data_IF_413720655525
#
_entry.id   IF_413720655525
#
_cell.length_a   1.000
_cell.length_b   1.000
_cell.length_c   1.000
_cell.angle_alpha   90.00
_cell.angle_beta   90.00
_cell.angle_gamma   90.00
#
_symmetry.space_group_name_H-M   'P 1'
#
loop_
_entity.id
_entity.type
_entity.pdbx_description
1 polymer ?
#
# COMPACT_ATOMS: atom_id res chain seq x y z
N UNK A 1 43.83 -1.84 38.34
CA UNK A 1 43.94 -1.80 37.31
C UNK A 1 42.75 -2.81 36.54
N UNK A 2 42.22 -4.10 37.47
CA UNK A 2 41.40 -4.98 36.89
C UNK A 2 39.97 -4.88 36.89
N UNK A 3 39.64 -3.62 37.25
CA UNK A 3 38.40 -3.56 37.17
C UNK A 3 37.95 -2.22 35.91
N UNK A 4 39.27 -1.92 35.30
CA UNK A 4 39.02 -0.54 34.22
C UNK A 4 39.08 -1.91 32.88
N UNK A 5 39.55 -2.83 33.14
CA UNK A 5 39.96 -4.05 32.02
C UNK A 5 38.27 -4.74 32.05
N UNK A 6 37.58 -5.35 33.17
CA UNK A 6 36.70 -5.69 32.94
C UNK A 6 35.26 -5.23 32.54
N UNK A 7 35.06 -3.56 33.32
CA UNK A 7 34.03 -2.67 32.50
C UNK A 7 34.42 -2.40 31.24
N UNK A 8 35.47 -2.73 30.51
CA UNK A 8 35.64 -2.25 28.71
C UNK A 8 35.52 -3.23 28.19
N UNK A 9 35.52 -4.85 28.70
CA UNK A 9 34.74 -5.96 28.32
C UNK A 9 33.56 -6.26 28.37
N UNK A 10 32.68 -5.49 29.06
CA UNK A 10 31.22 -5.36 29.23
C UNK A 10 30.49 -4.52 27.90
N UNK A 11 31.53 -3.58 27.65
CA UNK A 11 31.32 -2.29 27.06
C UNK A 11 30.99 -2.86 25.57
N UNK A 12 32.13 -3.84 25.36
CA UNK A 12 32.12 -4.54 23.84
C UNK A 12 31.02 -5.19 23.45
N UNK A 13 30.43 -6.43 24.80
CA UNK A 13 29.37 -7.15 24.70
C UNK A 13 27.71 -6.28 23.93
N UNK A 14 27.96 -4.90 24.13
CA UNK A 14 26.53 -3.90 24.17
C UNK A 14 26.38 -3.66 23.04
N UNK A 15 27.70 -3.77 22.15
CA UNK A 15 27.46 -3.01 20.19
C UNK A 15 27.06 -4.35 19.48
N UNK A 16 26.91 -5.07 19.64
CA UNK A 16 25.81 -5.97 18.94
C UNK A 16 24.40 -5.62 18.50
N UNK A 17 24.30 -4.20 17.63
CA UNK A 17 22.99 -4.35 17.59
C UNK A 17 22.61 -4.81 16.26
N UNK A 18 21.57 -5.65 16.94
CA UNK A 18 20.74 -6.63 16.44
C UNK A 18 19.59 -5.78 15.42
N UNK A 19 20.39 -5.47 13.88
CA UNK A 19 19.20 -4.92 12.74
C UNK A 19 18.09 -5.90 12.96
N UNK A 20 16.99 -5.80 13.29
CA UNK A 20 15.65 -6.44 13.48
C UNK A 20 15.25 -6.27 12.10
N UNK A 21 15.71 -6.84 11.17
CA UNK A 21 15.59 -7.07 9.76
C UNK A 21 14.34 -8.69 10.18
N UNK A 22 13.47 -8.92 9.43
CA UNK A 22 12.65 -10.10 9.52
C UNK A 22 13.23 -10.89 8.55
N UNK A 23 13.18 -12.29 9.36
CA UNK A 23 13.97 -13.68 8.97
C UNK A 23 13.25 -13.92 7.76
N UNK A 24 12.40 -13.73 7.02
CA UNK A 24 12.03 -14.47 5.95
C UNK A 24 10.75 -13.11 5.83
N UNK A 25 10.85 -12.33 4.27
CA UNK A 25 10.41 -11.37 3.46
C UNK A 25 9.98 -12.30 2.39
N UNK A 26 8.96 -12.17 2.30
CA UNK A 26 8.11 -12.61 0.63
C UNK A 26 6.74 -11.48 0.19
N UNK A 27 6.89 -10.96 -0.94
CA UNK A 27 6.59 -10.25 -1.44
C UNK A 27 6.22 -10.68 -2.89
N UNK A 28 4.53 -10.47 -2.84
CA UNK A 28 3.76 -10.84 -3.97
C UNK A 28 3.26 -9.61 -4.58
N UNK A 29 4.10 -9.51 -6.23
CA UNK A 29 3.47 -8.65 -7.29
C UNK A 29 1.90 -9.20 -7.91
N UNK A 30 0.85 -8.02 -7.89
CA UNK A 30 -0.48 -8.73 -8.44
C UNK A 30 0.11 -7.92 -10.06
N UNK A 31 -0.52 -8.83 -11.29
CA UNK A 31 0.03 -8.37 -11.93
C UNK A 31 -2.07 -8.83 -13.33
N UNK A 32 -1.91 -8.16 -14.31
CA UNK A 32 -3.27 -7.81 -14.90
C UNK A 32 -3.95 -9.13 -14.84
N UNK A 33 -4.71 -9.82 -15.30
CA UNK A 33 -5.48 -10.89 -16.15
C UNK A 33 -5.51 -10.69 -16.99
N UNK A 34 -4.07 -11.31 -18.04
CA UNK A 34 -4.00 -11.28 -19.54
C UNK A 34 -4.62 -12.34 -19.90
N UNK A 35 -6.14 -11.94 -20.74
CA UNK A 35 -6.10 -13.25 -21.66
C UNK A 35 -5.24 -13.96 -22.17
N UNK A 36 -4.97 -15.27 -22.15
CA UNK A 36 -4.19 -16.57 -22.29
C UNK A 36 -4.08 -15.69 -24.36
N UNK A 37 -4.63 -15.13 -24.94
CA UNK A 37 -4.09 -15.42 -26.58
C UNK A 37 -3.99 -13.65 -26.32
N UNK A 38 -3.76 -12.49 -25.35
CA UNK A 38 -3.40 -11.02 -25.66
C UNK A 38 -2.25 -11.83 -25.59
N UNK A 39 -1.51 -12.22 -24.18
CA UNK A 39 -0.61 -12.26 -23.87
C UNK A 39 0.55 -12.99 -24.45
N UNK A 40 0.19 -13.93 -25.38
CA UNK A 40 1.17 -14.70 -26.62
C UNK A 40 1.41 -13.69 -27.61
N UNK A 41 0.14 -12.66 -28.12
CA UNK A 41 0.14 -12.12 -29.07
C UNK A 41 1.30 -10.71 -28.94
N UNK A 42 1.43 -10.09 -27.64
CA UNK A 42 2.13 -9.01 -27.04
C UNK A 42 3.73 -9.83 -26.71
N UNK A 43 3.68 -10.74 -26.67
CA UNK A 43 5.16 -11.38 -26.51
C UNK A 43 5.69 -11.54 -27.79
N UNK A 44 5.13 -12.04 -28.82
CA UNK A 44 5.68 -12.18 -30.32
C UNK A 44 5.86 -10.53 -31.24
N UNK A 45 5.00 -9.79 -30.41
CA UNK A 45 5.26 -8.03 -30.82
C UNK A 45 6.47 -7.16 -30.57
N UNK A 46 7.13 -7.35 -28.95
CA UNK A 46 8.27 -7.14 -28.68
C UNK A 46 8.16 -7.15 -27.10
N UNK A 47 9.28 -7.81 -26.61
CA UNK A 47 9.55 -8.15 -25.00
C UNK A 47 9.69 -7.24 -24.37
N UNK A 48 10.00 -5.92 -24.65
CA UNK A 48 10.62 -4.57 -24.24
C UNK A 48 9.16 -3.78 -23.89
N UNK A 49 8.15 -4.23 -24.37
CA UNK A 49 6.79 -3.54 -23.97
C UNK A 49 6.30 -4.04 -22.90
N UNK A 50 6.57 -4.81 -22.46
CA UNK A 50 6.05 -5.14 -20.62
C UNK A 50 6.49 -4.09 -19.48
N UNK A 51 7.55 -3.45 -19.99
CA UNK A 51 7.75 -2.44 -18.88
C UNK A 51 7.80 -0.86 -18.92
N UNK A 52 6.78 -0.71 -20.46
CA UNK A 52 6.16 0.82 -20.68
C UNK A 52 5.00 0.59 -21.10
N UNK A 53 4.12 0.51 -20.73
CA UNK A 53 3.01 0.97 -20.84
C UNK A 53 2.73 2.21 -19.99
N UNK A 54 3.03 3.48 -20.12
CA UNK A 54 3.46 5.01 -20.60
C UNK A 54 2.30 4.83 -20.81
N UNK A 55 0.92 5.49 -19.99
CA UNK A 55 -0.46 5.55 -20.10
C UNK A 55 -0.50 6.22 -21.94
N UNK A 56 -1.33 5.11 -22.58
CA UNK A 56 -1.83 5.51 -23.94
C UNK A 56 -3.50 6.00 -23.59
N UNK A 57 -3.24 6.87 -22.35
CA UNK A 57 -4.96 7.39 -22.21
C UNK A 57 -4.64 8.64 -23.24
N UNK A 58 -5.13 8.74 -24.73
CA UNK A 58 -4.97 9.59 -25.71
C UNK A 58 -6.47 10.57 -25.51
N UNK A 59 -7.58 9.37 -24.88
CA UNK A 59 -8.95 9.90 -25.09
C UNK A 59 -9.00 10.64 -23.49
N UNK A 60 -9.33 12.40 -23.44
CA UNK A 60 -9.41 13.10 -22.66
C UNK A 60 -10.65 12.67 -22.38
N UNK A 61 -10.82 12.74 -20.54
CA UNK A 61 -12.24 12.64 -20.11
C UNK A 61 -13.11 13.79 -19.75
N UNK A 62 -14.48 13.70 -20.05
CA UNK A 62 -15.57 14.49 -20.39
C UNK A 62 -15.56 15.19 -19.16
N UNK A 63 -15.86 16.76 -18.62
CA UNK A 63 -15.53 17.15 -17.48
C UNK A 63 -16.49 18.80 -17.98
N UNK A 64 -17.46 18.78 -17.30
CA UNK A 64 -18.63 20.08 -17.43
C UNK A 64 -18.35 20.19 -18.99
N UNK A 65 -17.82 21.65 -19.37
CA UNK A 65 -18.53 22.18 -20.88
C UNK A 65 -16.53 21.89 -21.58
N UNK A 66 -16.07 20.57 -20.68
CA UNK A 66 -14.57 20.18 -21.76
C UNK A 66 -14.22 19.18 -21.47
N UNK A 67 -13.19 19.04 -21.66
CA UNK A 67 -12.44 17.47 -21.24
C UNK A 67 -11.42 17.22 -20.88
N UNK A 68 -10.78 17.22 -19.28
CA UNK A 68 -9.52 17.13 -18.67
C UNK A 68 -8.57 16.07 -19.35
N UNK A 69 -7.15 16.29 -19.94
CA UNK A 69 -6.48 15.54 -20.79
C UNK A 69 -5.26 15.64 -19.84
N UNK A 70 -4.86 13.81 -19.70
CA UNK A 70 -3.81 14.50 -18.61
C UNK A 70 -2.81 14.88 -18.20
N UNK A 71 -2.10 15.44 -19.82
CA UNK A 71 -0.54 16.27 -20.11
C UNK A 71 -1.35 17.60 -20.60
N UNK A 72 -2.31 18.07 -20.90
CA UNK A 72 -2.65 19.32 -21.13
C UNK A 72 -4.11 19.95 -20.28
N UNK A 73 -3.96 19.05 -19.21
CA UNK A 73 -4.94 19.79 -18.56
C UNK A 73 -6.64 20.02 -19.22
N UNK A 74 -7.56 20.94 -18.50
CA UNK A 74 -8.97 20.98 -19.14
C UNK A 74 -8.76 21.75 -20.40
N UNK A 75 -9.17 21.16 -21.29
CA UNK A 75 -9.57 21.29 -23.23
C UNK A 75 -11.01 21.94 -22.58
N UNK A 76 -11.21 23.38 -23.11
CA UNK A 76 -12.72 23.74 -23.36
C UNK A 76 -12.63 23.30 -24.20
N UNK A 77 -14.11 23.02 -24.86
CA UNK A 77 -14.95 22.79 -25.81
C UNK A 77 -15.18 24.25 -26.60
N UNK A 78 -14.42 24.68 -27.87
CA UNK A 78 -14.87 25.95 -28.23
C UNK A 78 -16.04 25.67 -29.08
N UNK A 79 -16.79 24.54 -29.36
CA UNK A 79 -18.01 24.44 -29.71
C UNK A 79 -19.34 25.28 -28.78
N UNK A 80 -18.95 25.41 -27.67
CA UNK A 80 -19.91 25.75 -26.84
C UNK A 80 -19.63 27.13 -26.12
N UNK A 81 -18.97 28.09 -26.93
CA UNK A 81 -19.05 29.13 -26.32
C UNK A 81 -20.58 29.90 -25.92
N UNK A 82 -21.36 29.63 -24.78
CA UNK A 82 -22.57 30.25 -24.04
C UNK A 82 -21.87 31.26 -23.22
N UNK A 83 -22.35 32.86 -23.91
CA UNK A 83 -22.15 34.28 -22.90
C UNK A 83 -22.04 33.93 -21.54
N UNK A 84 -21.05 33.90 -20.56
CA UNK A 84 -20.91 34.58 -19.85
C UNK A 84 -21.84 35.90 -19.31
N UNK A 85 -22.92 35.18 -18.57
CA UNK A 85 -23.42 36.57 -17.79
C UNK A 85 -22.96 36.06 -16.49
N UNK A 86 -22.11 37.33 -15.89
CA UNK A 86 -21.99 37.30 -14.61
C UNK A 86 -22.86 37.61 -14.09
N UNK A 87 -23.15 36.82 -12.83
CA UNK A 87 -24.32 36.57 -12.07
C UNK A 87 -23.86 36.90 -11.18
N UNK A 88 -23.54 38.26 -10.26
CA UNK A 88 -23.01 38.53 -8.90
C UNK A 88 -23.83 38.00 -8.06
N UNK A 89 -23.22 36.85 -7.23
CA UNK A 89 -24.01 36.09 -6.40
C UNK A 89 -23.98 36.78 -5.20
N UNK A 90 -24.80 37.55 -4.32
CA UNK A 90 -24.44 38.06 -3.08
C UNK A 90 -24.24 37.36 -1.96
N UNK A 91 -22.89 37.30 -1.51
CA UNK A 91 -22.72 36.95 -0.31
C UNK A 91 -23.54 37.55 0.47
N UNK A 92 -23.93 36.32 1.01
CA UNK A 92 -24.82 35.94 2.86
C UNK A 92 -25.51 34.74 3.05
N UNK A 93 -24.85 34.84 4.50
CA UNK A 93 -25.22 33.78 5.06
C UNK A 93 -25.11 32.43 4.80
N UNK A 94 -23.44 32.09 4.92
CA UNK A 94 -23.19 30.98 5.42
C UNK A 94 -22.78 30.61 6.42
N UNK A 95 -23.36 30.53 7.84
CA UNK A 95 -22.54 30.40 9.16
C UNK A 95 -22.47 29.02 8.70
N UNK A 96 -20.79 28.78 9.18
CA UNK A 96 -20.28 27.29 9.28
C UNK A 96 -20.35 26.49 10.43
N UNK A 97 -21.43 25.75 10.50
CA UNK A 97 -21.94 25.19 11.43
C UNK A 97 -20.52 24.38 12.01
N UNK A 98 -19.70 25.15 13.22
CA UNK A 98 -18.96 24.31 13.69
C UNK A 98 -19.44 23.04 14.28
N UNK A 99 -18.71 22.38 14.12
CA UNK A 99 -18.77 20.62 14.12
C UNK A 99 -18.58 20.30 15.93
N UNK A 100 -19.44 20.35 16.37
CA UNK A 100 -19.52 19.75 17.94
C UNK A 100 -18.52 19.02 18.84
N UNK A 101 -17.71 19.47 20.21
CA UNK A 101 -17.11 18.88 20.45
C UNK A 101 -17.03 17.41 21.12
N UNK A 102 -17.52 16.37 20.23
CA UNK A 102 -17.89 15.14 20.77
C UNK A 102 -17.30 14.53 19.63
N UNK A 103 -17.01 14.94 18.38
CA UNK A 103 -16.24 14.36 17.12
C UNK A 103 -14.86 14.41 16.68
N UNK A 104 -14.05 14.79 17.86
CA UNK A 104 -13.01 15.15 17.73
C UNK A 104 -12.06 14.17 18.21
N UNK A 105 -12.25 13.30 18.25
CA UNK A 105 -10.83 11.90 18.88
C UNK A 105 -10.01 11.19 17.95
N UNK A 106 -9.78 11.90 16.88
CA UNK A 106 -9.35 11.48 15.34
C UNK A 106 -8.29 11.95 14.91
N UNK A 107 -8.06 12.93 15.41
CA UNK A 107 -6.58 14.04 15.17
C UNK A 107 -5.45 13.62 15.93
N UNK A 108 -4.57 13.08 14.54
CA UNK A 108 -3.01 12.40 14.76
C UNK A 108 -2.40 13.41 15.24
N UNK A 109 -1.24 13.82 16.59
CA UNK A 109 -0.48 14.28 16.77
C UNK A 109 0.62 14.50 16.32
N UNK A 110 1.02 14.93 15.75
CA UNK A 110 3.01 15.01 15.63
C UNK A 110 3.48 16.08 15.87
N UNK A 111 4.26 16.05 16.74
CA UNK A 111 5.09 17.36 17.48
C UNK A 111 6.11 18.21 16.88
N UNK A 112 6.35 18.08 15.42
CA UNK A 112 6.82 19.08 14.34
C UNK A 112 6.13 19.86 13.44
N UNK A 113 4.79 19.61 14.02
CA UNK A 113 3.64 20.27 13.00
C UNK A 113 3.03 21.85 13.96
N UNK A 114 2.98 22.71 13.75
CA UNK A 114 2.05 23.61 14.34
C UNK A 114 0.73 24.24 14.53
N UNK A 115 0.22 23.04 14.10
CA UNK A 115 -1.47 22.92 14.64
C UNK A 115 -1.63 21.34 15.20
N UNK A 116 -0.65 21.19 16.03
CA UNK A 116 -0.73 20.37 16.96
C UNK A 116 -1.55 20.78 18.63
N UNK A 117 -2.42 21.34 18.80
CA UNK A 117 -3.32 22.09 19.99
C UNK A 117 -4.12 21.38 20.67
N UNK A 118 -4.79 20.35 19.32
CA UNK A 118 -6.07 19.88 19.83
C UNK A 118 -5.55 18.14 20.13
N UNK A 119 -4.65 17.71 20.02
CA UNK A 119 -4.14 16.08 20.22
C UNK A 119 -3.98 15.45 21.98
N UNK A 120 -4.75 15.18 21.79
CA UNK A 120 -4.78 13.80 23.21
C UNK A 120 -3.87 12.92 22.67
N UNK A 121 -3.02 12.75 24.08
CA UNK A 121 -2.09 11.74 24.73
C UNK A 121 -2.00 10.91 23.04
N UNK A 122 -0.08 10.82 22.05
CA UNK A 122 -0.22 9.86 20.92
C UNK A 122 0.01 7.95 21.76
N UNK A 123 -1.18 7.68 21.54
CA UNK A 123 -1.23 5.94 21.12
C UNK A 123 -0.26 5.66 20.63
N UNK A 124 1.39 4.99 21.51
CA UNK A 124 1.99 4.27 20.90
C UNK A 124 1.58 3.75 20.31
N UNK A 125 1.89 2.92 19.14
CA UNK A 125 2.02 2.09 17.83
C UNK A 125 2.15 0.95 18.83
N UNK A 126 1.24 0.25 19.31
CA UNK A 126 1.41 -1.04 19.89
C UNK A 126 2.14 -1.86 18.74
N UNK A 127 2.85 -1.96 18.60
CA UNK A 127 3.91 -3.36 17.95
C UNK A 127 3.36 -4.59 19.39
N UNK A 128 2.56 -5.34 19.06
CA UNK A 128 2.57 -6.08 19.77
C UNK A 128 4.36 -7.08 19.46
N UNK A 129 4.74 -7.22 20.55
CA UNK A 129 5.96 -7.74 20.80
C UNK A 129 5.92 -9.32 19.90
N UNK A 130 6.26 -9.45 18.23
CA UNK A 130 6.47 -10.74 17.98
C UNK A 130 5.35 -11.40 17.85
N UNK A 131 4.20 -11.04 16.48
CA UNK A 131 3.79 -11.95 15.83
C UNK A 131 4.41 -12.73 14.96
N UNK A 132 4.12 -13.93 14.82
CA UNK A 132 4.92 -15.19 13.73
C UNK A 132 4.79 -14.48 12.57
N UNK A 133 3.41 -14.18 11.93
CA UNK A 133 3.15 -13.82 10.90
C UNK A 133 2.81 -12.28 10.31
N UNK A 134 3.48 -11.30 9.50
CA UNK A 134 2.76 -10.17 9.50
C UNK A 134 2.45 -10.00 7.91
N UNK A 135 1.38 -9.40 7.32
CA UNK A 135 0.92 -9.40 6.35
C UNK A 135 0.29 -7.98 5.83
N UNK A 136 1.28 -7.69 4.96
CA UNK A 136 0.64 -5.98 4.78
C UNK A 136 0.26 -6.06 3.62
N UNK A 137 -0.52 -4.88 3.26
CA UNK A 137 -1.65 -5.55 2.22
C UNK A 137 -1.46 -3.55 1.55
N UNK A 138 -1.13 -3.69 0.23
CA UNK A 138 -0.67 -2.13 -0.05
C UNK A 138 -2.45 -1.92 -0.64
N UNK A 139 -2.68 -0.81 -0.69
CA UNK A 139 -3.75 -0.15 -0.68
C UNK A 139 -4.01 1.37 -1.68
N UNK A 140 -2.85 1.62 -2.31
CA UNK A 140 -2.51 2.77 -3.13
C UNK A 140 -3.55 2.62 -4.13
N UNK A 141 -3.34 3.38 -5.31
CA UNK A 141 -4.36 3.80 -6.52
C UNK A 141 -4.46 3.14 -7.57
N UNK A 142 -2.96 2.38 -7.85
CA UNK A 142 -2.92 1.45 -8.91
C UNK A 142 -3.00 0.41 -8.77
N UNK A 143 -3.62 -0.28 -7.62
CA UNK A 143 -4.27 -1.52 -7.19
C UNK A 143 -5.54 -1.97 -7.90
N UNK A 144 -6.37 -0.48 -8.37
CA UNK A 144 -7.45 -0.62 -8.49
C UNK A 144 -7.56 -1.42 -10.06
N UNK A 145 -6.72 -1.56 -10.97
CA UNK A 145 -6.61 -1.88 -12.35
C UNK A 145 -6.29 -3.55 -12.16
N UNK A 146 -5.90 -4.30 -11.02
CA UNK A 146 -5.45 -5.18 -10.77
C UNK A 146 -6.60 -6.58 -10.00
N UNK A 147 -7.18 -5.98 -9.05
CA UNK A 147 -8.72 -6.61 -8.24
C UNK A 147 -9.66 -6.12 -8.01
N UNK A 148 -9.82 -5.73 -9.49
CA UNK A 148 -11.29 -4.52 -9.57
C UNK A 148 -12.56 -5.37 -9.07
N UNK A 149 -13.40 -5.36 -8.56
CA UNK A 149 -14.99 -6.19 -8.67
C UNK A 149 -15.66 -5.28 -8.63
N UNK A 150 -16.89 -5.33 -9.48
CA UNK A 150 -17.82 -4.56 -9.94
C UNK A 150 -19.21 -4.31 -8.78
N UNK A 151 -18.59 -5.22 -7.79
CA UNK A 151 -19.48 -5.22 -6.57
C UNK A 151 -18.55 -4.13 -5.20
N UNK A 152 -19.02 -2.92 -5.03
CA UNK A 152 -18.71 -2.34 -4.15
C UNK A 152 -18.09 -2.96 -2.88
N UNK A 153 -16.65 -2.82 -2.05
CA UNK A 153 -16.34 -3.29 -1.05
C UNK A 153 -15.67 -4.71 -1.21
N UNK A 154 -15.70 -5.33 -2.38
CA UNK A 154 -15.16 -6.52 -3.12
C UNK A 154 -14.00 -6.32 -3.66
N UNK A 155 -13.28 -7.38 -3.13
CA UNK A 155 -11.97 -6.94 -4.03
C UNK A 155 -11.22 -8.54 -3.66
N UNK A 156 -10.07 -9.56 -4.61
CA UNK A 156 -9.64 -10.15 -4.51
C UNK A 156 -8.56 -10.23 -3.08
N UNK A 157 -7.95 -9.15 -2.88
CA UNK A 157 -7.11 -8.81 -1.89
C UNK A 157 -8.47 -9.06 -0.52
N UNK A 158 -9.36 -8.76 -0.21
CA UNK A 158 -10.20 -9.32 0.65
C UNK A 158 -10.73 -10.42 1.13
N UNK A 159 -11.26 -11.12 -0.17
CA UNK A 159 -11.13 -12.68 0.08
C UNK A 159 -10.09 -13.46 0.36
N UNK A 160 -8.86 -13.10 -0.13
CA UNK A 160 -7.55 -13.64 0.39
C UNK A 160 -7.60 -13.26 1.93
N UNK A 161 -7.60 -12.01 2.67
CA UNK A 161 -7.59 -11.67 3.59
C UNK A 161 -8.65 -12.55 4.71
N UNK A 162 -10.39 -12.89 4.37
CA UNK A 162 -10.60 -13.43 4.48
C UNK A 162 -10.26 -14.85 4.92
N UNK A 163 -10.10 -15.59 4.18
CA UNK A 163 -9.44 -16.96 4.15
C UNK A 163 -8.36 -17.15 4.90
N UNK A 164 -7.33 -16.34 5.36
CA UNK A 164 -6.18 -16.07 5.96
C UNK A 164 -7.04 -16.11 7.42
N UNK A 165 -7.55 -14.81 8.25
CA UNK A 165 -8.22 -14.61 9.10
C UNK A 165 -8.90 -16.00 9.69
N UNK A 166 -9.61 -16.46 8.51
CA UNK A 166 -10.33 -17.92 9.38
C UNK A 166 -9.85 -19.42 9.03
N UNK A 167 -8.52 -18.62 8.67
CA UNK A 167 -7.53 -20.30 8.46
C UNK A 167 -6.50 -19.90 10.02
N UNK A 168 -5.83 -19.26 10.26
CA UNK A 168 -5.15 -19.03 10.97
C UNK A 168 -5.82 -18.30 12.68
N UNK A 169 -4.54 -19.18 13.99
CA UNK A 169 -5.15 -18.27 14.65
C UNK A 169 -4.87 -16.44 15.48
N UNK A 170 -5.99 -15.88 15.81
CA UNK A 170 -6.50 -14.52 15.96
C UNK A 170 -4.46 -13.86 16.34
N UNK A 171 -3.93 -14.64 17.10
CA UNK A 171 -2.81 -14.12 18.01
C UNK A 171 -1.67 -14.33 17.04
N UNK A 172 -1.27 -15.11 16.16
CA UNK A 172 -0.69 -15.34 15.09
C UNK A 172 -0.16 -14.95 13.97
N UNK A 173 -1.24 -13.58 13.45
CA UNK A 173 -1.22 -12.56 12.58
C UNK A 173 -1.41 -11.49 12.90
N UNK A 174 -0.95 -10.80 12.42
CA UNK A 174 -1.00 -9.05 12.20
C UNK A 174 -1.32 -9.03 10.67
N UNK A 175 -1.93 -8.15 10.22
CA UNK A 175 -2.47 -7.51 9.31
C UNK A 175 -2.62 -5.98 9.10
N UNK A 176 -1.97 -5.33 8.51
CA UNK A 176 -1.81 -4.54 8.37
C UNK A 176 -2.14 -4.16 6.81
N UNK A 177 -2.64 -2.52 6.14
CA UNK A 177 -2.63 -2.14 5.04
C UNK A 177 -1.66 -0.72 4.77
N UNK A 178 -1.09 -0.18 3.69
CA UNK A 178 0.20 0.50 3.76
C UNK A 178 -0.34 1.19 2.33
N UNK A 179 0.18 2.40 2.13
CA UNK A 179 0.16 3.16 1.45
C UNK A 179 1.22 4.54 1.19
N UNK A 180 0.97 5.55 1.96
CA UNK A 180 1.99 6.37 2.51
C UNK A 180 2.40 6.12 4.53
N UNK A 181 1.34 5.16 4.52
CA UNK A 181 1.34 4.50 5.96
C UNK A 181 0.99 3.77 6.05
N UNK A 182 1.76 2.56 7.26
CA UNK A 182 1.13 1.36 7.50
C UNK A 182 0.20 1.55 8.84
N UNK A 183 -0.92 0.94 8.45
CA UNK A 183 -2.22 0.88 9.76
C UNK A 183 -2.44 -0.88 9.87
N UNK A 184 -3.02 -0.61 11.16
CA UNK A 184 -3.58 -2.21 11.10
C UNK A 184 -4.93 -1.83 10.81
N UNK A 185 -5.22 -3.32 10.45
CA UNK A 185 -6.56 -3.53 9.30
C UNK A 185 -8.00 -2.95 10.55
N UNK A 186 -8.34 -2.52 10.63
CA UNK A 186 -9.84 -2.07 11.12
C UNK A 186 -10.73 -2.86 10.64
N UNK A 187 -11.83 -2.30 8.99
CA UNK A 187 -12.21 -3.41 8.46
C UNK A 187 -12.01 -3.84 7.48
N UNK A 188 -12.49 -5.49 7.22
CA UNK A 188 -12.00 -6.05 5.76
C UNK A 188 -12.07 -5.48 4.44
N UNK A 189 -13.48 -4.36 4.57
CA UNK A 189 -13.48 -3.41 3.73
C UNK A 189 -12.68 -2.44 3.25
N UNK A 190 -11.85 -1.82 4.06
CA UNK A 190 -10.58 -0.63 3.84
C UNK A 190 -9.94 -1.37 2.81
N UNK A 191 -9.36 -2.64 3.05
CA UNK A 191 -8.55 -3.51 1.62
C UNK A 191 -8.91 -3.28 0.45
N UNK A 192 -9.92 -2.88 0.42
CA UNK A 192 -10.68 -2.78 -1.00
C UNK A 192 -10.83 -0.86 -1.10
N UNK A 193 -10.27 -0.26 -0.66
CA UNK A 193 -10.37 1.30 -0.51
C UNK A 193 -8.69 2.03 -1.44
N UNK A 194 -8.91 1.55 -2.72
CA UNK A 194 -7.34 2.34 -3.41
C UNK A 194 -7.40 3.53 -3.37
N UNK A 195 -6.50 3.93 -2.75
CA UNK A 195 -5.90 5.30 -2.72
C UNK A 195 -4.85 6.05 -2.65
N UNK A 196 -3.92 6.69 -2.41
CA UNK A 196 -2.48 7.15 -2.54
C UNK A 196 -1.33 6.54 -3.34
N UNK A 197 -0.45 7.05 -3.13
CA UNK A 197 0.71 6.46 -3.44
C UNK A 197 1.84 6.02 -2.34
N UNK A 198 2.49 5.15 -2.94
CA UNK A 198 3.41 4.40 -2.03
C UNK A 198 4.71 5.08 -2.74
N UNK A 199 5.83 5.32 -1.33
CA UNK A 199 7.12 5.47 -1.37
C UNK A 199 8.08 4.25 -1.18
N UNK A 200 8.91 3.61 -1.90
CA UNK A 200 9.94 2.74 -1.92
C UNK A 200 10.26 2.96 -0.90
N UNK A 201 10.72 3.64 -0.66
CA UNK A 201 12.11 4.03 0.63
C UNK A 201 11.90 3.93 1.92
N UNK A 202 10.39 4.47 2.08
CA UNK A 202 9.45 4.17 3.05
C UNK A 202 8.97 3.12 3.60
N UNK A 203 8.87 2.34 2.54
CA UNK A 203 8.52 1.15 2.19
C UNK A 203 9.42 -0.18 2.77
N UNK A 204 11.10 0.51 2.59
CA UNK A 204 12.25 0.04 2.44
C UNK A 204 12.53 0.16 3.94
N UNK A 205 12.50 1.47 4.64
CA UNK A 205 12.55 1.57 6.18
C UNK A 205 11.42 0.93 6.81
N UNK A 206 10.45 0.37 6.13
CA UNK A 206 9.15 -0.29 7.35
C UNK A 206 9.55 -1.89 7.10
N UNK A 207 10.12 -2.47 6.25
CA UNK A 207 10.84 -3.55 5.69
C UNK A 207 11.79 -3.94 6.85
N UNK A 208 12.81 -2.91 6.72
CA UNK A 208 14.24 -3.09 7.74
C UNK A 208 13.59 -2.99 9.47
N UNK A 209 12.41 -2.52 9.30
CA UNK A 209 12.45 -2.24 10.82
C UNK A 209 11.09 -3.25 11.24
N UNK A 210 10.59 -4.05 10.95
CA UNK A 210 9.58 -5.04 10.97
C UNK A 210 10.57 -6.23 11.78
N UNK A 211 10.19 -6.80 13.19
CA UNK A 211 10.05 -7.04 14.04
C UNK A 211 9.28 -8.73 13.75
N UNK A 212 8.63 -9.06 12.49
CA UNK A 212 8.33 -10.31 12.50
C UNK A 212 8.77 -11.30 12.05
N UNK A 213 9.16 -13.02 12.36
CA UNK A 213 9.47 -13.82 11.56
C UNK A 213 9.46 -13.71 10.54
N UNK A 214 8.10 -14.12 9.72
CA UNK A 214 7.41 -14.02 8.55
C UNK A 214 7.04 -12.57 7.73
N UNK A 215 7.41 -11.94 7.20
CA UNK A 215 6.71 -10.76 6.35
C UNK A 215 6.33 -11.23 5.24
N UNK A 216 4.69 -10.95 4.66
CA UNK A 216 4.30 -11.05 3.25
C UNK A 216 3.64 -9.49 3.22
N UNK A 217 4.52 -9.07 1.84
CA UNK A 217 3.86 -7.87 1.38
C UNK A 217 3.10 -8.17 -0.13
N UNK A 218 1.90 -7.86 -0.04
CA UNK A 218 0.67 -7.94 -1.00
C UNK A 218 0.97 -6.47 -1.64
N UNK A 219 1.23 -6.48 -3.15
CA UNK A 219 1.13 -5.01 -3.92
C UNK A 219 1.11 -5.10 -5.30
N UNK A 220 0.85 -4.25 -6.21
CA UNK A 220 0.71 -4.66 -7.74
C UNK A 220 2.32 -4.52 -8.12
N UNK A 221 2.30 -4.85 -9.50
CA UNK A 221 3.78 -4.84 -10.17
C UNK A 221 4.27 -3.48 -10.52
N UNK A 222 3.65 -2.45 -10.61
CA UNK A 222 4.20 -1.14 -10.82
C UNK A 222 4.77 -1.21 -9.61
N UNK A 223 4.94 -1.03 -8.21
CA UNK A 223 5.87 -0.54 -7.20
C UNK A 223 7.19 -1.77 -7.61
N UNK A 224 7.28 -2.56 -8.19
CA UNK A 224 8.76 -3.34 -8.81
C UNK A 224 9.87 -1.95 -9.47
N UNK A 225 10.49 -1.56 -8.45
CA UNK A 225 11.20 -0.68 -9.42
C UNK A 225 12.20 -1.07 -8.99
N UNK A 226 13.52 -0.43 -9.63
CA UNK A 226 14.94 -1.16 -9.86
C UNK A 226 15.41 -1.05 -8.58
N UNK A 227 15.46 0.05 -7.45
CA UNK A 227 15.65 0.16 -5.88
C UNK A 227 15.25 -0.83 -5.17
N UNK A 228 13.80 -0.77 -5.18
CA UNK A 228 12.80 -2.19 -4.65
C UNK A 228 13.42 -3.28 -4.88
N UNK A 229 13.66 -3.60 -6.36
CA UNK A 229 13.95 -4.56 -6.76
C UNK A 229 15.51 -5.31 -6.50
N UNK A 230 16.32 -4.75 -6.45
CA UNK A 230 17.77 -4.50 -5.62
C UNK A 230 17.64 -4.91 -3.96
N UNK A 231 17.01 -4.12 -3.45
CA UNK A 231 17.35 -4.19 -1.99
C UNK A 231 15.70 -5.97 -1.78
N UNK A 232 15.06 -5.77 -2.07
CA UNK A 232 14.73 -7.23 -1.88
C UNK A 232 15.49 -8.48 -2.26
N UNK A 233 16.38 -8.48 -3.55
CA UNK A 233 17.36 -9.12 -3.85
C UNK A 233 18.54 -9.32 -2.58
N UNK A 234 18.33 -7.73 -1.98
CA UNK A 234 19.97 -7.94 -1.02
C UNK A 234 19.23 -9.02 -0.04
N UNK A 235 18.33 -8.92 0.62
CA UNK A 235 17.92 -9.82 1.88
C UNK A 235 17.69 -11.40 1.30
N UNK A 236 17.42 -11.61 -0.22
CA UNK A 236 16.83 -12.69 -0.47
C UNK A 236 15.43 -13.01 0.01
N UNK A 237 14.71 -11.45 -0.47
CA UNK A 237 13.30 -12.10 -0.32
C UNK A 237 12.65 -12.99 -1.49
N UNK A 238 11.57 -13.64 -1.11
CA UNK A 238 10.61 -14.35 -1.72
C UNK A 238 9.96 -13.45 -2.63
N UNK A 239 10.31 -13.75 -4.22
CA UNK A 239 8.87 -12.57 -5.10
C UNK A 239 8.62 -13.75 -5.66
N UNK A 240 6.81 -12.84 -5.64
CA UNK A 240 5.89 -13.69 -6.70
C UNK A 240 5.43 -12.70 -7.98
N UNK A 241 5.36 -12.93 -8.66
CA UNK A 241 4.51 -12.37 -10.02
C UNK A 241 5.16 -11.73 -10.87
N UNK A 242 6.61 -11.59 -10.08
CA UNK A 242 7.92 -11.04 -11.07
C UNK A 242 8.18 -11.98 -12.57
N UNK A 243 7.63 -12.77 -12.63
CA UNK A 243 8.00 -13.67 -13.64
C UNK A 243 6.62 -13.56 -14.87
N UNK A 244 7.22 -14.19 -16.13
CA UNK A 244 6.08 -13.78 -17.54
C UNK A 244 4.98 -14.47 -17.35
N UNK A 245 4.45 -15.11 -16.22
CA UNK A 245 3.35 -15.51 -16.36
C UNK A 245 2.32 -14.52 -14.93
N UNK A 246 2.81 -13.98 -14.92
CA UNK A 246 2.48 -13.18 -13.82
C UNK A 246 1.67 -13.87 -12.42
N UNK A 247 1.45 -13.04 -11.59
CA UNK A 247 0.36 -13.62 -10.44
C UNK A 247 -0.38 -12.92 -9.94
N UNK A 248 -1.75 -13.23 -10.55
CA UNK A 248 -3.31 -12.69 -10.55
C UNK A 248 -3.97 -12.51 -9.28
N UNK A 249 -4.90 -11.69 -9.91
CA UNK A 249 -5.88 -11.21 -8.16
C UNK A 249 -6.43 -13.12 -8.05
N UNK A 250 -6.56 -14.08 -9.31
CA UNK A 250 -7.17 -15.25 -8.31
C UNK A 250 -5.94 -16.18 -7.77
N UNK A 251 -4.72 -16.03 -8.68
CA UNK A 251 -3.29 -16.64 -7.81
C UNK A 251 -3.16 -16.30 -6.55
N UNK A 252 -3.52 -15.10 -6.16
CA UNK A 252 -4.12 -14.45 -4.49
C UNK A 252 -4.28 -15.40 -3.91
N UNK A 253 -6.33 -15.47 -4.74
CA UNK A 253 -7.12 -15.97 -3.76
C UNK A 253 -6.47 -16.93 -3.30
N UNK A 254 -6.18 -18.16 -4.44
CA UNK A 254 -5.41 -19.60 -4.21
C UNK A 254 -4.24 -19.54 -3.44
N UNK A 255 -2.86 -18.55 -3.32
CA UNK A 255 -2.46 -18.49 -2.28
C UNK A 255 -2.69 -18.58 -0.82
N UNK A 256 -3.97 -17.97 -0.40
CA UNK A 256 -3.99 -18.09 0.51
C UNK A 256 -3.54 -19.47 1.59
N UNK A 257 -3.90 -20.22 0.72
CA UNK A 257 -3.65 -21.64 1.87
C UNK A 257 -2.14 -21.90 2.28
N UNK A 258 -1.13 -20.90 1.49
CA UNK A 258 -0.04 -21.39 1.17
C UNK A 258 1.07 -20.09 3.06
N UNK A 259 0.00 -19.42 3.01
CA UNK A 259 -0.01 -18.30 4.02
C UNK A 259 -0.63 -18.62 5.47
N UNK A 260 -1.57 -19.73 5.53
CA UNK A 260 -2.38 -20.28 6.40
C UNK A 260 -1.12 -21.21 6.76
N UNK A 261 -0.86 -21.96 6.04
CA UNK A 261 0.64 -22.99 6.44
C UNK A 261 1.71 -22.43 7.28
N UNK A 262 1.94 -20.42 7.36
CA UNK A 262 2.68 -20.58 7.74
C UNK A 262 2.34 -20.18 9.25
N UNK A 263 1.02 -19.85 9.16
CA UNK A 263 0.66 -20.13 10.53
C UNK A 263 0.79 -21.27 12.26
N UNK A 264 0.80 -22.69 11.43
CA UNK A 264 0.69 -24.02 12.05
C UNK A 264 1.85 -24.47 12.19
N UNK A 265 2.70 -23.31 12.33
CA UNK A 265 4.33 -23.86 12.61
C UNK A 265 4.12 -23.16 14.29
#
# INVERSE_FOLDING_TARGET
MNMIILSTLISIFCSAYVFATPKDVEVWFLTLETDSKMSMLLKMINPEMISSKKYVLRDCIPMGDGCFHPQDGYIEDESKKKKVVDEVVNDKDLNPKTINSADVDLIKCDKDNYFDIFCGKAQKINTKSGTDLEIWIDISASLKQYDFSKEAGFCKRRMFIEKVINGCPKESVNISVFNTSIKELGSLDTVCDTHGMNDSDRLIGWIENSNSKKLVIITDIDEYNLKFGNYLNSIHAKIKGDKPAGFTGKDLEDGSQEVISYCKK
#
